data_IF_236267220925
#
_entry.id   IF_236267220925
#
_cell.length_a   1.000
_cell.length_b   1.000
_cell.length_c   1.000
_cell.angle_alpha   90.00
_cell.angle_beta   90.00
_cell.angle_gamma   90.00
#
_symmetry.space_group_name_H-M   'P 1'
#
loop_
_entity.id
_entity.type
_entity.pdbx_description
1 polymer ?
#
# COMPACT_ATOMS: atom_id res chain seq x y z
N UNK A 1 -1.63 -4.43 10.15
CA UNK A 1 -0.35 -3.86 9.64
C UNK A 1 0.69 -2.92 10.67
N UNK A 2 1.85 -3.41 10.88
CA UNK A 2 2.47 -2.50 11.22
C UNK A 2 3.56 -1.28 10.96
N UNK A 3 3.59 -0.30 10.77
CA UNK A 3 3.74 0.65 10.45
C UNK A 3 5.37 0.89 10.08
N UNK A 4 5.74 0.37 11.37
CA UNK A 4 7.15 0.47 11.93
C UNK A 4 7.57 -0.83 10.65
N UNK A 5 7.28 -1.68 10.33
CA UNK A 5 7.33 -2.13 9.15
C UNK A 5 7.85 -1.44 7.84
N UNK A 6 6.67 -0.77 7.59
CA UNK A 6 6.99 -0.12 6.49
C UNK A 6 8.20 1.18 6.48
N UNK A 7 8.24 1.87 7.29
CA UNK A 7 9.38 2.70 7.97
C UNK A 7 10.57 1.92 7.92
N UNK A 8 10.54 1.00 8.32
CA UNK A 8 11.80 0.23 8.19
C UNK A 8 12.36 0.03 6.53
N UNK A 9 11.13 -0.60 5.58
CA UNK A 9 11.49 -0.94 4.37
C UNK A 9 11.90 0.64 3.57
N UNK A 10 11.43 1.29 4.16
CA UNK A 10 11.49 2.60 3.11
C UNK A 10 12.77 3.21 3.59
N UNK A 11 13.15 3.32 5.14
CA UNK A 11 14.74 4.10 4.94
C UNK A 11 15.83 3.13 4.13
N UNK A 12 15.28 1.73 3.95
CA UNK A 12 16.62 0.59 3.11
C UNK A 12 16.19 1.02 1.88
N UNK A 13 14.94 1.54 0.92
CA UNK A 13 14.90 1.56 0.01
C UNK A 13 15.00 3.20 -0.51
N UNK A 14 15.03 4.20 0.52
CA UNK A 14 15.33 5.59 0.49
C UNK A 14 16.71 5.19 -0.11
N UNK A 15 17.57 4.59 1.33
CA UNK A 15 18.80 4.58 1.16
C UNK A 15 19.77 4.08 -0.50
N UNK A 16 18.97 2.85 -1.06
CA UNK A 16 18.93 2.18 -2.07
C UNK A 16 18.73 3.27 -3.05
N UNK A 17 18.22 4.00 -2.91
CA UNK A 17 17.40 5.30 -4.12
C UNK A 17 18.55 5.89 -4.01
N UNK A 18 19.09 6.76 -2.79
CA UNK A 18 20.04 7.45 -2.92
C UNK A 18 21.46 7.44 -3.65
N UNK A 19 21.75 5.79 -3.36
CA UNK A 19 22.90 5.17 -4.06
C UNK A 19 22.50 5.09 -5.77
N UNK A 20 21.28 5.01 -5.82
CA UNK A 20 20.83 4.49 -7.28
C UNK A 20 21.38 3.05 -7.52
N UNK A 21 21.41 2.25 -6.19
CA UNK A 21 21.28 0.72 -6.38
C UNK A 21 19.87 0.09 -5.89
N UNK A 22 19.18 0.47 -6.58
CA UNK A 22 17.56 -0.09 -6.44
C UNK A 22 17.01 -1.16 -7.18
N UNK A 23 17.96 -1.07 -8.58
CA UNK A 23 17.86 -2.41 -9.59
C UNK A 23 19.23 -4.01 -8.61
N UNK A 24 19.70 -3.65 -7.79
CA UNK A 24 20.49 -4.22 -6.85
C UNK A 24 19.32 -5.48 -6.70
N UNK A 25 19.88 -6.97 -6.21
CA UNK A 25 19.07 -7.83 -6.18
C UNK A 25 18.09 -7.63 -4.71
N UNK A 26 19.36 -6.90 -3.45
CA UNK A 26 18.59 -6.59 -2.22
C UNK A 26 17.51 -5.38 -2.73
N UNK A 27 17.55 -4.42 -3.29
CA UNK A 27 17.15 -3.78 -3.95
C UNK A 27 15.19 -4.45 -4.45
N UNK A 28 15.27 -5.49 -5.59
CA UNK A 28 14.69 -6.15 -5.69
C UNK A 28 13.96 -6.48 -4.84
N UNK A 29 14.50 -7.68 -4.20
CA UNK A 29 13.84 -8.40 -2.67
C UNK A 29 13.00 -7.35 -2.22
N UNK A 30 13.71 -5.84 -1.45
CA UNK A 30 12.90 -5.01 -0.41
C UNK A 30 11.20 -4.25 -1.42
N UNK A 31 11.72 -4.10 -3.04
CA UNK A 31 10.90 -3.80 -3.60
C UNK A 31 9.55 -5.08 -3.51
N UNK A 32 9.43 -5.88 -3.79
CA UNK A 32 8.93 -7.07 -3.64
C UNK A 32 8.22 -6.93 -2.14
N UNK A 33 9.11 -7.04 -0.98
CA UNK A 33 8.45 -7.03 0.41
C UNK A 33 7.52 -6.08 0.49
N UNK A 34 8.21 -4.13 -0.25
CA UNK A 34 6.87 -3.49 -0.20
C UNK A 34 5.96 -3.64 -1.22
N UNK A 35 5.63 -3.72 -2.11
CA UNK A 35 4.67 -4.15 -2.89
C UNK A 35 3.28 -5.49 -1.93
N UNK A 36 3.96 -6.14 -1.41
CA UNK A 36 3.26 -7.78 -0.98
C UNK A 36 2.92 -6.69 0.42
N UNK A 37 3.44 -6.09 1.47
CA UNK A 37 3.13 -5.29 1.95
C UNK A 37 1.58 -4.47 2.06
N UNK A 38 2.37 -3.72 1.07
CA UNK A 38 1.36 -2.43 0.49
C UNK A 38 -0.08 -3.01 0.16
N UNK A 39 -0.28 -4.06 -0.76
CA UNK A 39 -1.42 -4.99 -1.30
C UNK A 39 -1.98 -5.24 0.04
N UNK A 40 -1.08 -6.13 0.89
CA UNK A 40 -1.94 -7.01 1.93
C UNK A 40 -2.39 -5.68 2.88
N UNK A 41 -2.09 -4.57 2.76
CA UNK A 41 -2.35 -3.26 3.84
C UNK A 41 -4.10 -2.85 2.81
N UNK A 42 -3.63 -2.91 1.96
CA UNK A 42 -4.99 -2.16 0.80
C UNK A 42 -6.29 -3.30 0.84
N UNK A 43 -6.18 -4.52 0.79
CA UNK A 43 -7.25 -5.63 1.31
C UNK A 43 -7.85 -5.31 2.71
N UNK A 44 -7.03 -5.26 3.88
CA UNK A 44 -7.19 -5.17 5.15
C UNK A 44 -7.64 -4.03 5.62
N UNK A 45 -7.86 -2.76 4.41
CA UNK A 45 -8.60 -1.35 5.02
C UNK A 45 -10.14 -1.81 4.30
N UNK A 46 -10.05 -3.02 3.16
CA UNK A 46 -11.22 -3.44 2.84
C UNK A 46 -11.85 -4.72 3.14
N UNK A 47 -11.74 -5.31 4.33
CA UNK A 47 -11.91 -6.06 4.79
C UNK A 47 -12.11 -7.39 4.19
N UNK A 48 -11.06 -7.54 2.99
CA UNK A 48 -11.55 -8.46 1.91
C UNK A 48 -10.16 -9.81 1.66
N UNK A 49 -9.89 -10.59 1.84
CA UNK A 49 -9.20 -11.22 1.12
C UNK A 49 -8.27 -10.88 0.26
N UNK A 50 -6.53 -11.18 0.28
CA UNK A 50 -6.47 -10.64 -1.00
C UNK A 50 -6.31 -11.35 -2.02
N UNK A 51 -6.96 -10.68 -2.81
CA UNK A 51 -6.94 -10.99 -3.92
C UNK A 51 -6.94 -9.53 -5.16
N UNK A 52 -5.93 -9.33 -6.14
CA UNK A 52 -5.24 -8.49 -6.70
C UNK A 52 -6.59 -8.31 -8.16
N UNK A 53 -7.07 -9.52 -8.47
CA UNK A 53 -7.73 -9.19 -9.31
C UNK A 53 -9.35 -8.78 -8.86
N UNK A 54 -9.81 -8.31 -7.76
CA UNK A 54 -10.65 -7.50 -7.00
C UNK A 54 -10.33 -5.91 -6.73
N UNK A 55 -9.24 -5.53 -7.14
CA UNK A 55 -8.68 -4.45 -6.81
C UNK A 55 -9.35 -3.13 -6.73
N UNK A 56 -10.36 -3.35 -8.03
CA UNK A 56 -11.44 -1.98 -8.94
C UNK A 56 -12.46 -2.15 -8.10
N UNK A 57 -12.43 -3.41 -7.66
CA UNK A 57 -14.10 -3.87 -6.54
C UNK A 57 -14.46 -3.14 -5.08
N UNK A 58 -12.88 -2.61 -4.46
CA UNK A 58 -12.70 -2.13 -3.60
C UNK A 58 -13.45 -1.07 -3.41
N UNK A 59 -14.13 -0.81 -2.05
CA UNK A 59 -14.87 0.41 -1.81
C UNK A 59 -13.14 1.46 -1.27
N UNK A 60 -12.76 0.80 -0.50
CA UNK A 60 -11.29 1.80 -0.12
C UNK A 60 -10.41 1.56 -1.19
N UNK A 61 -10.29 2.05 -1.85
CA UNK A 61 -8.93 2.48 -2.88
C UNK A 61 -8.12 3.75 -3.61
N UNK A 62 -6.63 4.04 -3.77
CA UNK A 62 -6.32 4.85 -4.31
C UNK A 62 -6.72 4.78 -6.13
N UNK A 63 -6.39 6.43 -6.49
CA UNK A 63 -7.16 6.44 -7.52
C UNK A 63 -6.35 5.44 -8.62
N UNK A 64 -6.47 5.27 -9.82
CA UNK A 64 -6.10 4.14 -10.81
C UNK A 64 -5.27 3.05 -10.38
N UNK A 65 -6.15 2.17 -9.35
CA UNK A 65 -5.50 1.05 -8.67
C UNK A 65 -5.16 0.03 -9.25
N UNK A 66 -5.70 -0.37 -10.51
CA UNK A 66 -5.59 -1.27 -11.24
C UNK A 66 -4.24 -0.76 -12.12
N UNK A 67 -4.69 0.13 -12.29
CA UNK A 67 -3.19 0.75 -14.08
C UNK A 67 -1.89 0.88 -12.60
N UNK A 68 -1.86 1.37 -11.43
CA UNK A 68 -0.66 1.30 -9.83
C UNK A 68 -0.11 0.25 -10.17
N UNK A 69 -1.11 -0.81 -10.05
CA UNK A 69 -0.67 -2.37 -9.51
C UNK A 69 -0.17 -2.86 -10.77
N UNK A 70 -0.27 -2.95 -11.77
CA UNK A 70 0.09 -3.10 -12.66
C UNK A 70 1.57 -2.40 -13.32
N UNK A 71 1.85 -1.46 -13.01
CA UNK A 71 3.13 -0.30 -12.90
C UNK A 71 4.12 -1.14 -12.15
N UNK A 72 3.11 -1.00 -10.79
CA UNK A 72 4.44 -1.29 -9.59
C UNK A 72 4.93 -2.95 -9.44
N UNK A 73 4.18 -3.71 -10.59
CA UNK A 73 4.49 -5.22 -10.84
C UNK A 73 5.41 -5.42 -11.92
N UNK A 74 5.66 -4.18 -12.60
CA UNK A 74 6.47 -4.41 -13.94
C UNK A 74 8.07 -4.50 -13.49
N UNK A 75 8.63 -5.20 -14.23
CA UNK A 75 10.03 -5.68 -13.70
C UNK A 75 11.09 -4.23 -14.20
N UNK A 76 10.70 -3.19 -14.29
CA UNK A 76 11.53 -1.98 -14.73
C UNK A 76 11.06 -0.52 -14.08
N UNK A 77 12.11 0.75 -14.26
CA UNK A 77 11.49 1.81 -13.38
C UNK A 77 11.59 1.46 -11.81
N UNK A 78 12.43 0.75 -11.59
CA UNK A 78 12.43 0.81 -9.90
C UNK A 78 12.43 1.68 -8.89
N UNK A 79 12.94 2.72 -9.66
CA UNK A 79 12.85 4.26 -9.09
C UNK A 79 11.20 4.78 -8.62
N UNK A 80 11.16 4.45 -9.85
CA UNK A 80 9.80 5.13 -9.66
C UNK A 80 8.89 4.16 -9.38
N UNK A 81 8.78 2.99 -9.72
CA UNK A 81 7.76 1.76 -8.73
C UNK A 81 8.14 1.97 -7.08
N UNK A 82 8.81 2.52 -6.95
CA UNK A 82 8.66 2.56 -5.16
C UNK A 82 8.35 4.25 -5.10
N UNK A 83 8.33 5.03 -5.98
CA UNK A 83 7.97 6.58 -5.39
C UNK A 83 6.65 6.18 -5.38
N UNK A 84 5.95 5.48 -6.68
CA UNK A 84 4.50 5.26 -6.69
C UNK A 84 3.82 4.34 -5.90
N UNK A 85 4.57 3.65 -5.04
CA UNK A 85 4.14 2.83 -3.86
C UNK A 85 4.34 3.49 -2.51
N UNK A 86 5.22 4.60 -2.10
CA UNK A 86 5.01 5.21 -1.55
C UNK A 86 3.89 6.24 -1.24
N UNK A 87 3.50 6.95 -2.67
CA UNK A 87 2.34 7.60 -2.84
C UNK A 87 1.41 6.84 -2.59
N UNK A 88 1.31 5.46 -2.87
CA UNK A 88 0.26 4.70 -2.41
C UNK A 88 -0.46 4.41 -1.24
N UNK A 89 0.38 4.24 -0.31
CA UNK A 89 0.70 3.56 0.60
C UNK A 89 -0.18 5.28 1.80
N UNK A 90 0.46 6.29 1.58
CA UNK A 90 0.19 7.63 2.22
C UNK A 90 -1.78 7.77 1.56
N UNK A 91 -2.18 7.17 0.55
CA UNK A 91 -3.40 7.13 0.12
C UNK A 91 -4.30 6.27 1.19
N UNK A 92 -3.59 5.21 1.12
CA UNK A 92 -4.09 3.80 2.04
C UNK A 92 -4.56 4.04 3.16
N UNK A 93 -3.24 4.57 3.77
CA UNK A 93 -3.38 5.39 5.18
C UNK A 93 -4.95 6.51 5.50
N UNK A 94 -4.36 7.24 4.61
CA UNK A 94 -6.21 7.80 4.27
C UNK A 94 -7.28 7.44 4.69
N UNK A 95 -7.79 6.58 3.74
CA UNK A 95 -8.36 5.63 3.13
C UNK A 95 -9.03 5.23 4.88
N UNK A 96 -7.47 4.11 5.10
CA UNK A 96 -7.41 3.00 6.12
C UNK A 96 -8.80 4.42 7.60
N UNK A 97 -8.08 5.88 7.52
CA UNK A 97 -8.63 6.76 8.95
C UNK A 97 -9.67 7.04 8.37
N UNK A 98 -10.27 7.30 7.06
CA UNK A 98 -11.71 7.60 6.94
C UNK A 98 -12.54 7.02 7.25
N UNK A 99 -12.43 5.10 6.74
CA UNK A 99 -12.87 4.04 7.45
C UNK A 99 -13.25 3.57 8.70
N UNK A 100 -12.29 4.06 9.87
CA UNK A 100 -12.10 4.26 11.00
C UNK A 100 -13.68 5.35 11.58
N UNK A 101 -13.12 6.30 10.88
CA UNK A 101 -14.25 7.74 11.48
C UNK A 101 -15.41 7.45 10.98
N UNK A 102 -15.72 6.55 9.69
CA UNK A 102 -17.02 6.23 9.66
C UNK A 102 -17.26 5.32 10.42
N UNK A 103 -16.71 4.29 10.39
CA UNK A 103 -17.16 3.17 11.48
C UNK A 103 -17.69 3.44 12.99
N UNK A 104 -16.81 4.05 13.45
CA UNK A 104 -17.12 4.85 14.61
C UNK A 104 -18.26 5.64 14.77
N UNK A 105 -18.32 6.56 13.66
CA UNK A 105 -19.78 7.19 13.80
C UNK A 105 -21.22 6.06 13.70
N UNK A 106 -21.04 5.06 12.82
CA UNK A 106 -21.89 3.91 13.05
C UNK A 106 -22.51 3.49 13.84
N UNK A 107 -21.23 3.18 14.84
CA UNK A 107 -21.28 2.35 16.13
C UNK A 107 -21.95 3.13 17.45
N UNK A 108 -21.81 4.54 17.21
CA UNK A 108 -22.54 5.75 18.02
C UNK A 108 -23.86 5.90 18.01
N UNK A 109 -24.11 5.67 16.65
CA UNK A 109 -25.52 5.58 16.30
C UNK A 109 -26.92 4.76 15.94
N UNK A 110 -26.09 3.28 16.32
CA UNK A 110 -26.67 2.27 16.98
C UNK A 110 -26.82 2.07 18.42
N UNK A 111 -28.02 2.16 18.89
CA UNK A 111 -27.99 2.81 20.28
C UNK A 111 -28.36 1.35 20.60
N UNK A 112 -28.12 0.87 21.88
CA UNK A 112 -28.02 -0.69 22.73
C UNK A 112 -29.64 -0.67 23.20
N UNK A 113 -30.33 -2.07 22.78
CA UNK A 113 -31.84 -2.52 22.83
C UNK A 113 -31.71 -2.84 24.04
#
# INVERSE_FOLDING_TARGET
>A
MNEAFFESLEEQLDALADDKAMQSDRGLVLLDQYKEALITYLFEVNEQPVDVTQIEQLAYKPLNAAERIDFISANSFHFMRYQQMKTMRSEVKKLAAIKKIRDNRKAKKEPIE
#
